data_IF_361170015853
#
_entry.id   IF_361170015853
#
_cell.length_a   1.000
_cell.length_b   1.000
_cell.length_c   1.000
_cell.angle_alpha   90.00
_cell.angle_beta   90.00
_cell.angle_gamma   90.00
#
_symmetry.space_group_name_H-M   'P 1'
#
loop_
_entity.id
_entity.type
_entity.pdbx_description
1 polymer ?
#
# COMPACT_ATOMS: atom_id res chain seq x y z
N UNK A 1 9.89 20.76 -1.22
CA UNK A 1 9.31 20.38 -0.28
C UNK A 1 8.96 19.02 0.82
N UNK A 2 9.19 18.62 1.64
CA UNK A 2 9.57 17.27 2.42
C UNK A 2 8.03 17.02 2.65
N UNK A 3 7.68 15.63 2.35
CA UNK A 3 6.43 15.19 2.33
C UNK A 3 6.15 14.56 3.66
N UNK A 4 4.92 14.28 4.01
CA UNK A 4 4.87 13.54 5.44
C UNK A 4 3.76 12.24 4.83
N UNK A 5 4.55 11.02 5.95
CA UNK A 5 4.25 9.35 6.16
C UNK A 5 2.28 10.04 6.72
N UNK A 6 1.18 10.15 5.68
CA UNK A 6 0.26 10.05 6.08
C UNK A 6 0.14 8.49 7.07
N UNK A 7 0.43 7.78 7.57
CA UNK A 7 0.08 6.84 8.44
C UNK A 7 0.81 7.16 10.00
N UNK A 8 2.56 7.72 9.64
CA UNK A 8 2.83 8.04 11.42
C UNK A 8 3.08 9.60 11.41
N UNK A 9 2.62 10.16 10.27
CA UNK A 9 2.75 12.11 10.29
C UNK A 9 4.42 12.32 10.38
N UNK A 10 5.39 11.37 10.04
CA UNK A 10 6.55 11.88 10.47
C UNK A 10 7.29 12.73 8.79
N UNK A 11 7.93 12.96 8.80
CA UNK A 11 8.88 13.51 7.08
C UNK A 11 9.35 12.11 6.51
N UNK A 12 8.86 11.53 5.68
CA UNK A 12 9.29 11.07 4.84
C UNK A 12 10.34 11.23 3.62
N UNK A 13 11.79 10.39 3.38
CA UNK A 13 12.91 10.75 2.77
C UNK A 13 12.27 10.24 1.53
N UNK A 14 12.96 10.62 0.43
CA UNK A 14 13.06 10.01 -1.03
C UNK A 14 13.40 8.62 -0.73
N UNK A 15 14.16 8.34 0.17
CA UNK A 15 14.31 6.91 0.06
C UNK A 15 13.86 5.65 0.67
N UNK A 16 12.95 6.24 1.50
CA UNK A 16 11.87 5.70 2.09
C UNK A 16 10.18 5.65 1.32
N UNK A 17 9.97 6.85 0.62
CA UNK A 17 9.10 7.27 0.06
C UNK A 17 8.46 6.55 -1.04
N UNK A 18 7.17 6.15 -0.53
CA UNK A 18 5.99 5.61 -1.16
C UNK A 18 4.69 6.22 -1.73
N UNK A 19 4.85 7.00 -3.06
CA UNK A 19 3.56 7.23 -3.40
C UNK A 19 2.46 6.38 -3.58
N UNK A 20 1.25 6.63 -3.59
CA UNK A 20 0.34 5.36 -3.12
C UNK A 20 -1.13 5.93 -2.68
N UNK A 21 -1.81 5.99 -4.14
CA UNK A 21 -3.20 6.37 -4.02
C UNK A 21 -3.49 8.07 -3.34
N UNK A 22 -2.22 8.51 -4.42
CA UNK A 22 -1.93 10.69 -4.32
C UNK A 22 -1.52 10.24 -2.93
N UNK A 23 -1.21 9.56 -2.07
CA UNK A 23 -0.60 10.01 -0.27
C UNK A 23 0.65 8.92 -0.41
N UNK A 24 1.54 10.14 0.64
CA UNK A 24 3.23 9.31 0.61
C UNK A 24 3.13 8.91 2.11
N UNK A 25 4.05 7.56 2.25
CA UNK A 25 4.08 6.56 3.21
C UNK A 25 5.49 6.28 3.43
N UNK A 26 6.01 5.61 4.56
CA UNK A 26 7.46 4.92 4.45
C UNK A 26 7.44 3.53 3.58
N UNK A 27 7.98 3.35 3.68
CA UNK A 27 8.40 1.52 3.12
C UNK A 27 7.48 0.82 4.08
N UNK A 28 8.20 0.83 5.50
CA UNK A 28 7.87 0.18 6.56
C UNK A 28 6.23 0.63 7.53
N UNK A 29 6.06 1.86 6.92
CA UNK A 29 4.50 2.30 7.21
C UNK A 29 3.63 1.90 6.88
N UNK A 30 3.73 1.09 5.66
CA UNK A 30 2.34 0.86 4.55
C UNK A 30 2.43 -0.23 5.80
N UNK A 31 0.73 -0.49 5.98
CA UNK A 31 0.76 -1.38 6.89
C UNK A 31 -0.43 -1.66 6.52
N UNK A 32 -1.51 -2.82 7.00
CA UNK A 32 -2.82 -3.55 6.94
C UNK A 32 -3.43 -2.63 8.04
N UNK A 33 -4.63 -1.86 7.73
CA UNK A 33 -5.30 -1.02 8.55
C UNK A 33 -6.20 -1.90 9.85
N UNK A 34 -6.01 -3.32 9.78
CA UNK A 34 -6.81 -4.23 10.43
C UNK A 34 -5.85 -5.19 11.10
N UNK A 35 -4.76 -5.76 10.50
CA UNK A 35 -3.64 -6.63 11.38
C UNK A 35 -2.33 -5.46 11.60
N UNK A 36 -2.30 -4.51 11.29
CA UNK A 36 -1.01 -3.72 11.04
C UNK A 36 0.26 -4.46 10.37
N UNK A 37 0.15 -5.54 9.97
CA UNK A 37 0.97 -6.19 9.24
C UNK A 37 2.00 -5.31 8.17
N UNK A 38 3.13 -5.25 7.66
CA UNK A 38 3.65 -4.35 6.95
C UNK A 38 3.38 -5.19 5.17
N UNK A 39 2.53 -4.31 3.98
CA UNK A 39 2.45 -5.09 2.97
C UNK A 39 3.33 -4.27 2.27
N UNK A 40 3.26 -5.71 1.00
CA UNK A 40 3.66 -5.29 0.23
C UNK A 40 3.91 -4.68 -0.98
N UNK A 41 4.14 -3.82 -1.85
CA UNK A 41 3.79 -3.00 -2.91
C UNK A 41 2.90 -3.74 -3.93
N UNK A 42 3.61 -5.04 -3.77
CA UNK A 42 3.28 -6.29 -4.93
C UNK A 42 2.10 -7.15 -4.80
N UNK A 43 1.71 -6.71 -3.50
CA UNK A 43 0.32 -7.67 -2.52
C UNK A 43 -0.64 -6.99 -2.15
N UNK A 44 -0.28 -6.16 -1.89
CA UNK A 44 -1.53 -4.99 -0.84
C UNK A 44 -2.73 -4.65 -1.91
N UNK A 45 -3.89 -4.41 -1.23
CA UNK A 45 -4.79 -4.03 -1.48
C UNK A 45 -5.49 -2.56 -0.62
N UNK A 46 -5.85 -1.63 -1.80
CA UNK A 46 -6.71 -0.87 -1.35
C UNK A 46 -7.61 -0.21 -1.42
N UNK A 47 -8.78 0.20 -0.51
CA UNK A 47 -10.01 0.08 -0.23
C UNK A 47 -10.65 1.20 0.31
N UNK A 48 -11.11 2.61 -0.41
CA UNK A 48 -11.36 3.83 -0.07
C UNK A 48 -9.98 4.35 0.56
N UNK A 49 -8.68 4.25 -0.21
CA UNK A 49 -7.81 5.18 0.06
C UNK A 49 -6.61 4.54 1.21
N UNK A 50 -7.64 3.26 1.80
CA UNK A 50 -6.65 2.43 2.86
C UNK A 50 -6.42 1.56 2.35
N UNK A 51 -4.89 0.92 3.05
CA UNK A 51 -4.06 -0.31 2.37
C UNK A 51 -4.57 -1.73 3.25
N UNK A 52 -4.83 -2.67 2.52
CA UNK A 52 -5.40 -4.06 2.93
C UNK A 52 -4.37 -5.26 2.86
N UNK A 53 -4.20 -6.07 3.60
CA UNK A 53 -3.69 -7.09 2.96
C UNK A 53 -4.87 -8.40 2.34
N UNK A 54 -3.95 -9.75 1.58
CA UNK A 54 -4.38 -9.94 0.82
C UNK A 54 -5.83 -10.73 1.66
N UNK A 55 -5.70 -11.30 2.83
CA UNK A 55 -6.72 -11.78 4.10
C UNK A 55 -7.27 -10.71 4.05
N UNK A 56 -7.23 -9.68 5.07
CA UNK A 56 -8.14 -8.53 5.39
C UNK A 56 -8.96 -7.65 4.60
N UNK A 57 -8.70 -7.94 3.19
CA UNK A 57 -9.40 -7.17 2.47
C UNK A 57 -11.06 -7.62 1.83
N UNK A 58 -12.07 -6.74 1.76
CA UNK A 58 -12.98 -6.76 2.07
C UNK A 58 -13.48 -7.53 0.50
N UNK A 59 -14.09 -8.88 0.58
CA UNK A 59 -14.67 -9.44 -0.83
C UNK A 59 -15.87 -8.64 -1.20
N UNK A 60 -16.11 -7.75 -1.34
CA UNK A 60 -17.52 -7.39 -1.61
C UNK A 60 -18.00 -8.79 -2.93
N UNK A 61 -18.71 -9.78 -2.11
CA UNK A 61 -19.66 -11.05 -2.64
C UNK A 61 -20.87 -10.18 -2.81
N UNK A 62 -21.68 -9.54 -3.47
CA UNK A 62 -22.83 -8.79 -3.42
C UNK A 62 -24.33 -9.94 -2.74
N UNK A 63 -23.85 -11.35 -2.13
CA UNK A 63 -24.40 -11.63 -1.68
C UNK A 63 -24.32 -12.38 -0.55
N UNK A 64 -24.85 -12.21 0.95
CA UNK A 64 -24.24 -12.22 1.98
C UNK A 64 -23.77 -14.23 1.95
N UNK A 65 -22.56 -14.31 2.47
CA UNK A 65 -21.87 -15.16 3.30
C UNK A 65 -21.30 -15.02 3.89
N UNK A 66 -20.88 -15.36 5.00
CA UNK A 66 -19.74 -15.25 6.37
C UNK A 66 -17.88 -15.51 5.66
N UNK A 67 -17.87 -14.86 6.49
CA UNK A 67 -16.41 -14.43 6.60
C UNK A 67 -15.22 -15.70 6.73
N UNK A 68 -14.31 -15.79 5.05
CA UNK A 68 -14.09 -16.56 4.94
C UNK A 68 -12.72 -15.60 4.11
N UNK A 69 -11.63 -15.41 4.87
CA UNK A 69 -10.58 -14.77 4.21
C UNK A 69 -9.87 -15.36 2.99
N UNK A 70 -10.22 -15.85 2.02
CA UNK A 70 -9.50 -16.44 0.91
C UNK A 70 -9.92 -15.64 -0.04
N UNK A 71 -8.33 -15.57 -0.53
CA UNK A 71 -7.83 -14.34 -1.47
C UNK A 71 -8.32 -14.68 -3.00
N UNK A 72 -8.72 -13.35 -3.67
CA UNK A 72 -9.00 -13.50 -4.94
C UNK A 72 -8.20 -12.73 -6.06
N UNK A 73 -7.16 -12.53 -6.88
CA UNK A 73 -7.20 -12.43 -7.92
C UNK A 73 -6.52 -10.50 -8.18
N UNK A 74 -5.13 -10.91 -8.01
CA UNK A 74 -4.38 -9.75 -8.50
C UNK A 74 -4.23 -9.40 -10.02
N UNK A 75 -4.14 -8.14 -10.60
CA UNK A 75 -3.20 -7.99 -12.04
C UNK A 75 -3.65 -6.68 -12.10
N UNK A 76 -4.62 -5.42 -12.14
CA UNK A 76 -4.56 -4.23 -12.99
C UNK A 76 -3.95 -3.32 -12.58
N UNK A 77 -3.46 -2.67 -11.16
CA UNK A 77 -3.35 -1.29 -10.74
C UNK A 77 -2.09 -1.30 -9.91
N UNK A 78 -1.08 -2.35 -10.39
CA UNK A 78 0.06 -2.40 -9.98
C UNK A 78 0.96 -1.21 -10.87
N UNK A 79 1.04 -1.29 -12.37
CA UNK A 79 1.95 -0.52 -13.00
C UNK A 79 2.18 0.66 -13.13
N UNK A 80 1.47 1.79 -12.57
CA UNK A 80 2.12 3.49 -12.18
C UNK A 80 2.69 3.17 -11.12
N UNK A 81 2.94 2.63 -10.18
CA UNK A 81 3.92 2.94 -8.53
C UNK A 81 5.11 2.03 -8.68
N UNK A 82 5.58 1.30 -9.77
CA UNK A 82 7.11 0.78 -9.86
C UNK A 82 8.06 1.94 -10.82
N UNK A 83 7.64 3.01 -11.46
CA UNK A 83 8.20 3.88 -12.24
C UNK A 83 9.21 5.00 -11.45
N UNK A 84 8.77 5.49 -10.27
CA UNK A 84 9.66 6.36 -9.42
C UNK A 84 10.46 6.42 -8.69
N UNK A 85 10.50 4.88 -8.30
CA UNK A 85 11.24 4.60 -6.74
C UNK A 85 12.54 3.87 -7.11
N UNK A 86 13.29 3.84 -8.31
CA UNK A 86 14.33 2.94 -8.92
C UNK A 86 15.45 4.50 -9.31
N UNK A 87 15.15 5.63 -9.39
CA UNK A 87 16.38 6.84 -9.87
C UNK A 87 16.52 7.64 -8.55
N UNK A 88 17.23 6.47 -7.79
CA UNK A 88 18.14 7.19 -6.91
C UNK A 88 19.07 6.57 -6.23
N UNK A 89 19.95 5.27 -7.04
CA UNK A 89 21.44 4.82 -7.08
C UNK A 89 22.35 5.93 -8.11
N UNK A 90 22.03 7.24 -8.02
CA UNK A 90 23.15 7.87 -8.78
C UNK A 90 23.48 9.00 -7.65
N UNK A 91 24.69 9.29 -7.53
CA UNK A 91 25.56 9.95 -6.66
C UNK A 91 25.93 9.76 -5.23
N UNK A 92 26.66 9.08 -4.46
CA UNK A 92 27.58 9.88 -4.05
C UNK A 92 28.85 8.82 -3.65
#
# INVERSE_FOLDING_TARGET
MSEKCFACGKTVYVTEQLKILNRVYHKRCFRCTVCNCVLNMKSYRALDGNPYCRAHYPNVSEHGAQMNYGGGQEEQFQQEVEEEINNDDLEL
#
